data_IF_986286871829
#
_entry.id   IF_986286871829
#
_cell.length_a   1.000
_cell.length_b   1.000
_cell.length_c   1.000
_cell.angle_alpha   90.00
_cell.angle_beta   90.00
_cell.angle_gamma   90.00
#
_symmetry.space_group_name_H-M   'P 1'
#
loop_
_entity.id
_entity.type
_entity.pdbx_description
1 polymer ?
#
# COMPACT_ATOMS: atom_id res chain seq x y z
N UNK A 1 34.96 7.01 -17.08
CA UNK A 1 35.63 6.24 -16.61
C UNK A 1 35.31 4.67 -16.93
N UNK A 2 35.77 3.94 -16.85
CA UNK A 2 35.05 2.48 -16.65
C UNK A 2 36.44 1.58 -15.97
N UNK A 3 36.03 0.51 -15.29
CA UNK A 3 36.95 -0.14 -14.79
C UNK A 3 36.23 -1.69 -14.81
N UNK A 4 37.11 -2.42 -15.79
CA UNK A 4 35.81 -3.69 -15.72
C UNK A 4 36.91 -5.00 -15.57
N UNK A 5 36.53 -6.01 -14.68
CA UNK A 5 37.31 -7.29 -15.17
C UNK A 5 36.50 -8.75 -15.33
N UNK A 6 36.38 -9.62 -15.96
CA UNK A 6 35.89 -10.70 -16.79
C UNK A 6 35.55 -11.45 -15.47
N UNK A 7 36.21 -11.86 -14.64
CA UNK A 7 36.51 -12.83 -13.56
C UNK A 7 35.58 -12.64 -12.30
N UNK A 8 35.61 -10.84 -12.44
CA UNK A 8 35.33 -10.26 -11.09
C UNK A 8 35.90 -8.91 -10.92
N UNK A 9 35.84 -8.21 -10.11
CA UNK A 9 36.01 -6.52 -10.39
C UNK A 9 36.16 -6.41 -8.46
N UNK A 10 37.32 -5.96 -7.52
CA UNK A 10 37.06 -5.40 -6.43
C UNK A 10 37.60 -4.77 -6.15
N UNK A 11 37.63 -3.33 -5.41
CA UNK A 11 37.81 -2.09 -4.87
C UNK A 11 37.81 -2.46 -3.83
N UNK A 12 39.46 -2.14 -2.98
CA UNK A 12 39.16 -2.69 -1.41
C UNK A 12 39.19 -1.38 -0.72
N UNK A 13 39.45 -1.42 0.83
CA UNK A 13 39.24 -0.09 1.71
C UNK A 13 40.25 0.71 0.93
N UNK A 14 39.94 2.03 1.10
CA UNK A 14 41.06 3.22 0.75
C UNK A 14 41.10 3.66 -0.87
N UNK A 15 40.46 2.86 -1.78
CA UNK A 15 40.10 3.25 -3.46
C UNK A 15 39.62 4.45 -3.07
N UNK A 16 39.87 5.33 -3.65
CA UNK A 16 39.31 6.26 -4.35
C UNK A 16 39.20 6.68 -5.93
N UNK A 17 37.87 7.12 -6.32
CA UNK A 17 37.58 7.24 -7.50
C UNK A 17 36.77 8.52 -7.94
N UNK A 18 37.63 9.44 -8.39
CA UNK A 18 37.08 11.02 -8.34
C UNK A 18 36.80 11.19 -10.15
N UNK A 19 35.86 11.60 -11.08
CA UNK A 19 35.62 11.49 -12.69
C UNK A 19 34.73 12.71 -12.78
N UNK A 20 35.35 13.23 -14.00
CA UNK A 20 34.69 14.49 -14.28
C UNK A 20 33.36 13.80 -15.12
N UNK A 21 33.48 12.91 -15.42
CA UNK A 21 32.53 12.19 -16.43
C UNK A 21 31.93 10.85 -15.23
N UNK A 22 31.14 9.81 -16.12
CA UNK A 22 30.57 8.79 -15.78
C UNK A 22 31.51 7.75 -15.33
N UNK A 23 31.76 7.15 -14.03
CA UNK A 23 31.96 5.63 -13.85
C UNK A 23 31.07 4.69 -13.88
N UNK A 24 31.96 3.93 -14.49
CA UNK A 24 31.46 2.30 -14.77
C UNK A 24 32.68 1.26 -13.86
N UNK A 25 31.72 0.58 -13.24
CA UNK A 25 32.58 -0.71 -12.77
C UNK A 25 31.50 -1.82 -13.15
N UNK A 26 32.47 -2.67 -14.08
CA UNK A 26 31.40 -3.74 -14.68
C UNK A 26 32.66 -5.18 -14.68
N UNK A 27 31.64 -6.34 -14.21
CA UNK A 27 32.31 -7.52 -14.38
C UNK A 27 31.33 -8.46 -15.37
N UNK A 28 32.03 -9.26 -16.57
CA UNK A 28 31.45 -9.81 -17.46
C UNK A 28 30.85 -11.18 -16.98
N UNK A 29 31.11 -11.87 -16.05
CA UNK A 29 31.41 -13.16 -15.69
C UNK A 29 31.14 -13.43 -14.19
N UNK A 30 31.75 -12.56 -13.44
CA UNK A 30 31.72 -12.21 -12.30
C UNK A 30 31.08 -11.34 -11.61
N UNK A 31 31.17 -10.98 -10.17
CA UNK A 31 30.94 -10.50 -9.29
C UNK A 31 31.56 -9.04 -8.71
N UNK A 32 31.18 -7.75 -8.39
CA UNK A 32 31.59 -6.68 -8.51
C UNK A 32 31.96 -6.51 -6.81
N UNK A 33 32.86 -5.67 -5.89
CA UNK A 33 32.84 -6.33 -4.95
C UNK A 33 33.42 -4.26 -4.59
N UNK A 34 32.53 -3.61 -3.95
CA UNK A 34 32.99 -2.62 -3.64
C UNK A 34 33.16 -2.43 -1.97
N UNK A 35 34.54 -2.62 -1.41
CA UNK A 35 34.60 -2.49 0.11
C UNK A 35 35.62 -1.18 0.44
N UNK A 36 34.73 -0.44 1.71
CA UNK A 36 35.91 0.85 1.84
C UNK A 36 35.99 1.41 0.57
N UNK A 37 35.47 1.81 -0.35
CA UNK A 37 35.68 2.58 -1.18
C UNK A 37 35.09 4.37 -1.68
N UNK A 38 35.78 4.99 -2.04
CA UNK A 38 34.79 6.49 -2.53
C UNK A 38 35.00 6.38 -3.70
N UNK A 39 33.83 6.52 -4.51
CA UNK A 39 33.30 6.90 -5.94
C UNK A 39 32.86 8.08 -5.93
N UNK A 40 32.86 9.16 -6.48
CA UNK A 40 32.27 10.46 -6.98
C UNK A 40 32.48 10.84 -8.29
N UNK A 41 31.58 11.39 -9.08
CA UNK A 41 31.69 12.27 -10.40
C UNK A 41 31.19 13.43 -9.88
N UNK A 42 32.20 14.42 -10.46
CA UNK A 42 31.79 15.99 -10.08
C UNK A 42 30.78 16.59 -11.17
N UNK A 43 30.82 15.85 -12.37
CA UNK A 43 29.88 16.71 -13.30
C UNK A 43 28.25 16.48 -12.52
N UNK A 44 27.27 16.83 -12.24
CA UNK A 44 25.95 17.18 -12.00
C UNK A 44 24.80 15.99 -13.02
N UNK A 45 25.14 15.68 -14.02
CA UNK A 45 24.64 15.32 -14.60
C UNK A 45 24.97 13.61 -15.06
N UNK A 46 26.12 13.36 -14.79
CA UNK A 46 27.39 12.17 -14.34
C UNK A 46 26.55 11.18 -13.55
N UNK A 47 26.63 10.02 -13.83
CA UNK A 47 26.55 8.51 -13.35
C UNK A 47 27.49 7.80 -13.08
N UNK A 48 26.80 7.08 -11.59
CA UNK A 48 27.71 5.58 -11.04
C UNK A 48 27.05 4.45 -11.26
N UNK A 49 27.60 3.51 -12.65
CA UNK A 49 27.08 2.63 -12.88
C UNK A 49 27.81 1.44 -12.45
N UNK A 50 27.19 0.30 -11.47
CA UNK A 50 28.10 -0.88 -11.01
C UNK A 50 26.85 -1.84 -11.52
N UNK A 51 27.89 -2.75 -12.62
CA UNK A 51 27.06 -4.01 -13.45
C UNK A 51 27.92 -5.56 -12.70
N UNK A 52 27.45 -6.15 -12.89
CA UNK A 52 28.34 -7.44 -12.23
C UNK A 52 27.23 -8.59 -12.68
N UNK A 53 27.53 -9.73 -13.53
CA UNK A 53 27.20 -11.05 -13.88
C UNK A 53 26.65 -11.51 -12.35
N UNK A 54 27.29 -12.35 -11.61
CA UNK A 54 26.79 -12.21 -10.69
C UNK A 54 26.47 -11.59 -9.34
N UNK A 55 27.14 -11.19 -8.64
CA UNK A 55 26.49 -10.67 -7.38
C UNK A 55 27.47 -8.78 -7.39
N UNK A 56 26.39 -7.94 -7.17
CA UNK A 56 26.86 -6.34 -6.71
C UNK A 56 26.72 -6.69 -5.33
N UNK A 57 28.35 -6.60 -4.57
CA UNK A 57 28.77 -6.18 -2.91
C UNK A 57 29.42 -4.64 -2.86
N UNK A 58 28.52 -4.14 -1.50
CA UNK A 58 28.89 -3.15 -1.86
C UNK A 58 28.77 -2.35 -0.28
N UNK A 59 30.03 -2.41 0.06
CA UNK A 59 30.04 -2.31 2.15
C UNK A 59 30.79 -1.20 1.91
N UNK A 60 29.99 -0.64 3.64
CA UNK A 60 31.43 0.99 4.09
C UNK A 60 32.21 1.61 3.02
N UNK A 61 30.88 2.28 1.35
CA UNK A 61 31.79 3.16 0.49
C UNK A 61 30.45 4.02 0.66
N UNK A 62 31.26 5.23 0.28
CA UNK A 62 30.56 6.13 -0.77
C UNK A 62 30.24 6.44 -1.99
N UNK A 63 29.42 6.76 -1.99
CA UNK A 63 29.10 6.63 -3.81
C UNK A 63 28.09 8.43 -3.86
N UNK A 64 28.74 8.77 -5.06
CA UNK A 64 28.09 10.29 -5.37
C UNK A 64 27.64 10.31 -6.78
N UNK A 65 26.39 10.70 -7.29
CA UNK A 65 26.50 11.38 -8.38
C UNK A 65 24.99 11.68 -9.02
N UNK A 66 24.73 11.63 -10.01
CA UNK A 66 23.57 12.53 -10.80
C UNK A 66 22.00 11.04 -10.64
N UNK A 67 22.55 9.51 -10.77
CA UNK A 67 22.40 8.83 -10.57
C UNK A 67 23.00 7.45 -10.38
N UNK A 68 23.37 6.54 -9.56
CA UNK A 68 23.84 5.67 -8.86
C UNK A 68 23.11 4.39 -9.18
N UNK A 69 23.46 3.51 -10.21
CA UNK A 69 22.97 2.27 -11.08
C UNK A 69 23.23 0.40 -10.12
N UNK A 70 22.87 -0.29 -9.99
CA UNK A 70 23.26 -1.38 -9.60
C UNK A 70 22.72 -2.55 -10.43
N UNK A 71 23.17 -3.41 -11.38
CA UNK A 71 22.79 -4.52 -11.48
C UNK A 71 23.32 -5.37 -11.16
N UNK A 72 23.24 -6.81 -10.41
CA UNK A 72 22.95 -8.03 -10.74
C UNK A 72 22.16 -9.05 -11.69
N UNK A 73 23.24 -9.22 -12.73
CA UNK A 73 22.18 -9.79 -13.96
C UNK A 73 21.53 -11.07 -13.71
N UNK A 74 22.33 -12.24 -12.81
CA UNK A 74 21.80 -13.58 -11.98
C UNK A 74 21.90 -13.61 -10.63
N UNK A 75 22.33 -12.75 -10.24
CA UNK A 75 23.08 -12.88 -8.75
C UNK A 75 22.01 -12.07 -7.84
N UNK A 76 23.12 -11.82 -6.39
CA UNK A 76 22.08 -11.08 -5.29
C UNK A 76 22.74 -9.53 -5.73
N UNK A 77 22.39 -8.48 -5.21
CA UNK A 77 22.94 -6.91 -4.49
C UNK A 77 22.80 -6.70 -3.35
N UNK A 78 23.89 -6.40 -2.92
CA UNK A 78 24.15 -6.35 -0.94
C UNK A 78 24.93 -5.29 -0.92
N UNK A 79 24.06 -4.04 -0.64
CA UNK A 79 24.02 -2.81 -0.21
C UNK A 79 24.34 -2.30 1.49
N UNK A 80 25.45 -2.54 1.85
CA UNK A 80 25.44 -2.56 3.49
C UNK A 80 26.39 -1.25 3.78
N UNK A 81 25.52 -0.14 4.79
CA UNK A 81 26.45 0.87 5.33
C UNK A 81 27.10 1.73 4.66
N UNK A 82 26.67 2.10 3.61
CA UNK A 82 27.07 2.85 2.79
C UNK A 82 26.87 4.43 2.92
N UNK A 83 27.31 5.36 2.28
CA UNK A 83 26.56 6.50 2.62
C UNK A 83 26.61 6.82 0.62
N UNK A 84 25.29 6.96 0.41
CA UNK A 84 24.54 7.32 -0.88
C UNK A 84 23.62 8.73 -1.69
N UNK A 85 24.65 9.23 -2.33
CA UNK A 85 24.11 10.74 -2.59
C UNK A 85 23.56 10.70 -4.40
N UNK A 86 22.64 10.48 -4.53
CA UNK A 86 22.18 10.89 -5.69
C UNK A 86 20.94 11.60 -5.89
N UNK A 87 20.07 11.73 -7.27
CA UNK A 87 19.00 12.13 -8.06
C UNK A 87 17.80 10.88 -7.62
N UNK A 88 18.71 9.82 -8.33
CA UNK A 88 17.87 8.69 -8.60
C UNK A 88 19.03 7.64 -8.26
N UNK A 89 18.56 6.45 -7.75
CA UNK A 89 19.34 5.22 -7.03
C UNK A 89 18.14 4.05 -7.68
N UNK A 90 19.06 2.80 -8.19
CA UNK A 90 18.54 1.77 -8.55
C UNK A 90 19.20 0.82 -8.45
N UNK A 91 18.70 0.03 -7.74
CA UNK A 91 19.33 -1.53 -7.31
C UNK A 91 18.50 -2.63 -7.55
N UNK A 92 19.11 -3.39 -8.94
CA UNK A 92 18.56 -4.60 -10.03
C UNK A 92 19.72 -5.61 -9.28
N UNK A 93 18.24 -6.16 -8.63
CA UNK A 93 19.01 -8.07 -8.50
C UNK A 93 18.01 -8.79 -9.40
N UNK A 94 18.72 -9.75 -9.91
CA UNK A 94 17.98 -11.12 -10.40
C UNK A 94 17.36 -12.21 -9.18
N UNK A 95 18.16 -12.20 -8.16
CA UNK A 95 18.20 -13.39 -7.24
C UNK A 95 17.62 -12.13 -5.76
N UNK A 96 18.50 -11.99 -4.92
CA UNK A 96 18.35 -10.81 -3.61
C UNK A 96 18.40 -9.52 -3.46
N UNK A 97 17.96 -9.18 -2.87
CA UNK A 97 18.28 -7.17 -2.51
C UNK A 97 18.40 -7.57 -0.85
N UNK A 98 19.55 -6.67 -0.50
CA UNK A 98 19.82 -7.08 0.51
C UNK A 98 20.25 -5.00 0.70
N UNK A 99 19.47 -4.27 1.58
CA UNK A 99 19.92 -2.89 1.49
C UNK A 99 20.22 -2.64 2.95
N UNK A 100 20.59 -2.65 3.68
CA UNK A 100 20.79 -2.54 5.15
C UNK A 100 21.56 -1.38 5.33
N UNK A 101 21.61 -0.26 6.96
CA UNK A 101 22.35 0.48 7.30
C UNK A 101 22.79 1.26 6.72
N UNK A 102 22.20 1.90 5.35
CA UNK A 102 22.81 2.83 4.52
C UNK A 102 22.59 3.88 5.01
N UNK A 103 23.13 5.35 4.73
CA UNK A 103 22.59 6.33 5.06
C UNK A 103 22.28 7.22 3.12
N UNK A 104 21.08 7.74 3.33
CA UNK A 104 20.71 8.16 2.03
C UNK A 104 20.58 9.17 1.88
N UNK A 105 20.56 9.79 0.56
CA UNK A 105 20.71 10.87 0.31
C UNK A 105 19.80 11.20 -0.94
N UNK A 106 18.86 10.69 -1.40
CA UNK A 106 18.16 10.29 -2.60
C UNK A 106 16.66 11.43 -2.76
N UNK A 107 17.18 12.28 -4.18
CA UNK A 107 16.62 13.33 -3.73
C UNK A 107 15.14 13.10 -4.94
N UNK A 108 14.96 11.85 -5.77
CA UNK A 108 14.14 11.71 -6.47
C UNK A 108 13.18 10.47 -6.78
N UNK A 109 14.54 9.56 -6.64
CA UNK A 109 13.22 7.89 -6.74
C UNK A 109 14.41 7.19 -6.69
N UNK A 110 14.20 5.49 -5.59
CA UNK A 110 14.72 4.88 -5.18
C UNK A 110 13.94 3.58 -5.69
N UNK A 111 14.50 2.62 -6.72
CA UNK A 111 13.77 1.76 -7.16
C UNK A 111 14.95 0.49 -7.02
N UNK A 112 13.76 -0.76 -6.19
CA UNK A 112 14.73 -1.83 -6.22
C UNK A 112 14.18 -3.10 -6.49
N UNK A 113 14.76 -4.08 -7.07
CA UNK A 113 13.91 -5.49 -7.79
C UNK A 113 14.94 -6.56 -6.86
N UNK A 114 14.48 -7.51 -7.12
CA UNK A 114 15.06 -8.59 -6.25
C UNK A 114 13.61 -9.43 -5.64
N UNK A 115 14.01 -11.05 -4.76
CA UNK A 115 12.98 -11.66 -4.09
C UNK A 115 13.93 -12.60 -3.52
N UNK A 116 14.07 -12.54 -2.22
CA UNK A 116 13.21 -10.97 -1.51
C UNK A 116 13.76 -10.26 -1.55
N UNK A 117 13.67 -8.59 -0.90
CA UNK A 117 13.90 -7.57 -1.10
C UNK A 117 14.07 -7.26 0.34
N UNK A 118 14.95 -7.24 1.26
CA UNK A 118 15.02 -6.43 2.66
C UNK A 118 16.05 -5.22 2.48
N UNK A 119 14.83 -3.89 3.16
CA UNK A 119 14.96 -2.56 2.96
C UNK A 119 15.05 -2.72 4.52
N UNK A 120 16.10 -2.43 5.30
CA UNK A 120 15.91 -1.95 6.65
C UNK A 120 17.06 -1.56 7.10
N UNK A 121 16.91 -0.64 8.45
CA UNK A 121 17.72 -0.03 9.29
C UNK A 121 18.64 1.42 8.73
N UNK A 122 18.16 1.74 7.36
CA UNK A 122 18.59 3.17 6.72
C UNK A 122 18.05 3.87 7.43
N UNK A 123 19.00 5.14 7.05
CA UNK A 123 18.66 6.13 7.80
C UNK A 123 18.78 7.72 6.59
N UNK A 124 18.59 8.58 7.03
CA UNK A 124 18.84 9.82 5.68
C UNK A 124 17.55 10.42 5.59
N UNK A 125 17.70 11.02 4.47
CA UNK A 125 16.36 11.45 3.64
C UNK A 125 16.25 10.65 2.13
N UNK A 126 14.94 10.55 1.73
CA UNK A 126 14.75 10.17 0.60
C UNK A 126 13.30 10.98 0.26
N UNK A 127 13.27 11.41 -1.07
CA UNK A 127 12.57 12.00 -1.61
C UNK A 127 10.87 11.48 -1.58
N UNK A 128 11.10 10.31 -1.83
CA UNK A 128 9.79 9.50 -2.28
C UNK A 128 9.77 7.86 -1.76
N UNK A 129 8.73 7.38 -1.66
CA UNK A 129 8.64 6.00 -1.18
C UNK A 129 9.59 4.92 -2.18
N UNK A 130 10.15 4.03 -1.61
CA UNK A 130 10.92 3.14 -2.34
C UNK A 130 9.79 2.50 -3.29
N UNK A 131 10.34 1.89 -4.69
CA UNK A 131 9.36 1.24 -4.96
C UNK A 131 10.24 -0.44 -4.82
N UNK A 132 9.85 -1.04 -4.70
CA UNK A 132 9.56 -2.55 -4.62
C UNK A 132 9.55 -3.47 -5.77
N UNK A 133 10.00 -4.24 -6.75
CA UNK A 133 9.55 -4.48 -8.05
C UNK A 133 8.07 -4.03 -8.75
N UNK A 134 8.24 -2.21 -8.73
CA UNK A 134 7.97 -1.95 -9.39
C UNK A 134 6.47 -1.15 -8.85
N UNK A 135 6.07 -2.06 -7.75
CA UNK A 135 5.49 -1.40 -6.54
C UNK A 135 6.05 -0.40 -5.32
N UNK A 136 4.79 0.90 -5.16
CA UNK A 136 5.30 1.71 -4.11
C UNK A 136 4.97 0.95 -2.82
N UNK A 137 6.21 1.14 -2.18
CA UNK A 137 6.84 0.68 -1.20
C UNK A 137 5.68 1.03 0.11
N UNK A 138 4.67 0.18 0.95
CA UNK A 138 4.23 0.64 2.01
C UNK A 138 4.53 1.59 2.63
N UNK A 139 4.03 2.96 3.27
CA UNK A 139 4.52 4.12 4.20
C UNK A 139 4.43 3.24 5.83
N UNK A 140 4.11 2.73 6.58
CA UNK A 140 4.12 2.32 7.77
C UNK A 140 5.17 0.76 7.54
N UNK A 141 5.10 0.10 6.37
CA UNK A 141 6.89 -0.41 6.08
C UNK A 141 7.86 -0.56 6.23
N UNK A 142 8.05 0.70 5.35
CA UNK A 142 9.25 1.49 5.41
C UNK A 142 9.64 2.17 6.83
N UNK A 143 8.86 2.77 7.35
CA UNK A 143 9.17 3.80 8.13
C UNK A 143 9.30 2.98 9.31
N UNK A 144 8.46 1.43 9.87
CA UNK A 144 8.94 0.80 10.81
C UNK A 144 10.22 0.15 10.59
N UNK A 145 10.58 -0.43 9.70
CA UNK A 145 11.80 -0.94 9.14
C UNK A 145 13.19 -0.11 9.09
N UNK A 146 12.81 1.26 9.23
CA UNK A 146 13.87 2.28 9.05
C UNK A 146 13.58 3.66 9.94
N UNK A 147 13.10 3.46 10.99
CA UNK A 147 13.22 4.65 11.82
C UNK A 147 13.79 5.78 11.71
N UNK A 148 14.76 5.97 11.52
CA UNK A 148 15.64 6.98 11.33
C UNK A 148 15.89 7.36 9.70
N UNK A 149 15.11 7.13 8.79
CA UNK A 149 14.74 7.35 7.39
C UNK A 149 14.13 8.71 7.40
N UNK A 150 13.91 9.39 6.45
CA UNK A 150 13.01 10.52 6.70
C UNK A 150 12.54 10.41 5.26
N UNK A 151 11.27 10.41 4.79
CA UNK A 151 10.18 10.39 3.40
C UNK A 151 9.84 11.51 3.07
N UNK A 152 10.10 12.25 2.47
CA UNK A 152 9.26 13.17 2.40
C UNK A 152 7.95 13.73 1.52
N UNK A 153 7.87 12.70 0.57
CA UNK A 153 6.59 12.40 -0.08
C UNK A 153 5.99 10.69 0.37
N UNK A 154 4.98 10.73 0.90
CA UNK A 154 4.87 9.41 0.90
C UNK A 154 3.10 9.10 0.45
N UNK A 155 3.08 9.84 -0.31
CA UNK A 155 1.50 9.64 -1.84
C UNK A 155 2.40 8.36 -2.17
N UNK A 156 1.00 7.55 -2.52
CA UNK A 156 0.81 6.34 -3.35
C UNK A 156 1.42 4.90 -2.34
N UNK A 157 1.77 5.17 -1.08
CA UNK A 157 2.18 4.08 -0.10
C UNK A 157 1.09 3.75 1.00
N UNK A 158 -0.20 4.08 0.69
CA UNK A 158 -1.48 4.66 1.35
C UNK A 158 -1.34 2.67 1.90
N UNK A 159 -1.55 2.99 3.50
CA UNK A 159 -1.60 2.00 4.12
C UNK A 159 -3.31 1.78 4.39
N UNK A 160 -4.23 0.97 3.61
CA UNK A 160 -5.84 0.93 3.92
C UNK A 160 -5.50 -0.02 5.27
N UNK A 161 -5.47 0.64 6.22
CA UNK A 161 -5.15 -0.11 7.68
C UNK A 161 -6.83 0.48 8.10
N UNK A 162 -8.36 -0.37 7.49
CA UNK A 162 -9.10 -0.25 8.31
C UNK A 162 -9.19 0.00 9.56
N UNK A 163 -9.17 1.18 10.03
CA UNK A 163 -9.25 1.06 11.80
C UNK A 163 -10.97 0.81 12.20
N UNK A 164 -10.88 -0.58 12.49
CA UNK A 164 -11.65 -1.31 13.26
C UNK A 164 -11.93 -0.61 14.62
N UNK A 165 -11.22 0.35 15.33
CA UNK A 165 -11.03 0.55 16.63
C UNK A 165 -11.28 2.02 16.78
N UNK A 166 -12.74 2.18 15.88
CA UNK A 166 -14.49 3.10 16.64
C UNK A 166 -14.71 1.92 17.08
N UNK A 167 -14.89 1.77 18.57
CA UNK A 167 -15.56 1.18 19.12
C UNK A 167 -17.05 2.07 19.56
N UNK A 168 -18.00 2.45 18.26
CA UNK A 168 -19.16 2.61 18.10
C UNK A 168 -20.49 2.27 18.21
N UNK A 169 -19.73 1.02 18.51
CA UNK A 169 -21.16 -0.38 18.11
C UNK A 169 -20.97 -1.11 20.22
N UNK A 170 -20.57 -0.39 21.21
CA UNK A 170 -20.57 -0.96 22.71
C UNK A 170 -20.66 0.91 23.38
N UNK A 171 -21.69 1.49 23.58
CA UNK A 171 -22.23 1.90 24.51
C UNK A 171 -23.27 2.75 24.24
N UNK A 172 -24.24 2.59 24.70
CA UNK A 172 -25.41 2.76 24.61
C UNK A 172 -26.13 4.28 25.51
N UNK A 173 -25.21 5.33 25.23
CA UNK A 173 -25.59 6.56 25.60
C UNK A 173 -26.26 7.25 24.71
N UNK A 174 -27.27 8.13 24.56
CA UNK A 174 -28.25 8.68 23.89
C UNK A 174 -27.54 9.74 22.90
N UNK A 175 -27.63 9.52 21.65
CA UNK A 175 -27.24 10.87 20.70
C UNK A 175 -27.70 12.10 21.34
N UNK A 176 -26.51 13.02 21.98
CA UNK A 176 -27.13 14.17 22.04
C UNK A 176 -28.15 15.48 21.10
N UNK A 177 -29.82 15.41 21.50
CA UNK A 177 -30.42 16.27 20.44
C UNK A 177 -29.61 17.70 21.03
N UNK A 178 -28.61 17.94 19.89
CA UNK A 178 -28.26 19.61 19.50
C UNK A 178 -29.66 19.91 18.68
N UNK A 179 -30.33 20.61 19.48
CA UNK A 179 -31.37 21.44 18.83
C UNK A 179 -30.77 22.73 17.93
N UNK A 180 -30.34 22.59 17.12
CA UNK A 180 -29.86 23.95 16.25
C UNK A 180 -31.22 23.75 15.25
N UNK A 181 -32.37 25.16 14.96
CA UNK A 181 -33.89 25.19 14.02
C UNK A 181 -32.71 25.20 12.44
N UNK A 182 -33.27 24.22 12.05
CA UNK A 182 -33.24 23.67 10.39
C UNK A 182 -33.35 25.01 9.93
N UNK A 183 -32.98 25.19 8.99
CA UNK A 183 -33.09 26.34 7.67
C UNK A 183 -34.32 26.09 6.71
N UNK A 184 -35.28 26.47 6.42
CA UNK A 184 -36.21 26.48 5.70
C UNK A 184 -35.94 25.85 4.18
N UNK A 185 -36.32 25.36 3.46
CA UNK A 185 -36.69 24.88 2.04
C UNK A 185 -35.65 25.27 0.87
N UNK A 186 -34.89 24.34 0.56
CA UNK A 186 -34.89 24.48 -0.96
C UNK A 186 -34.44 23.14 -0.93
N UNK A 187 -35.04 22.65 -2.47
CA UNK A 187 -35.33 20.90 -3.06
C UNK A 187 -33.69 20.63 -3.12
N UNK A 188 -32.92 19.40 -2.30
CA UNK A 188 -31.75 18.92 -2.94
C UNK A 188 -32.62 17.67 -3.49
N UNK A 189 -32.67 17.82 -4.49
CA UNK A 189 -33.10 16.33 -5.22
C UNK A 189 -31.20 15.46 -5.42
N UNK A 190 -31.46 14.75 -4.72
CA UNK A 190 -30.42 13.56 -5.01
C UNK A 190 -30.63 12.17 -5.66
N UNK A 191 -30.13 12.54 -6.56
CA UNK A 191 -30.62 11.23 -7.85
C UNK A 191 -29.81 9.93 -7.09
N UNK A 192 -30.48 9.14 -7.42
CA UNK A 192 -30.17 7.31 -6.62
C UNK A 192 -28.93 6.87 -7.23
N UNK A 193 -28.33 5.54 -6.96
CA UNK A 193 -27.74 4.18 -6.86
C UNK A 193 -26.51 4.82 -6.38
N UNK A 194 -25.37 4.05 -5.64
CA UNK A 194 -25.15 2.38 -6.13
C UNK A 194 -25.37 1.24 -5.47
N UNK A 195 -25.09 0.45 -5.66
CA UNK A 195 -24.47 -1.45 -4.92
C UNK A 195 -23.00 -1.43 -4.07
N UNK A 196 -22.43 -2.29 -2.91
CA UNK A 196 -21.90 -2.43 -2.07
C UNK A 196 -21.46 -4.10 -2.69
N UNK A 197 -20.26 -3.46 -3.06
CA UNK A 197 -19.38 -4.51 -3.07
C UNK A 197 -17.81 -4.54 -2.74
N UNK A 198 -17.45 -5.82 -2.03
CA UNK A 198 -16.04 -6.06 -1.77
C UNK A 198 -15.72 -6.93 -2.87
N UNK A 199 -14.57 -6.37 -3.60
CA UNK A 199 -13.76 -7.25 -4.28
C UNK A 199 -12.40 -7.21 -3.47
N UNK A 200 -11.32 -8.40 -3.67
CA UNK A 200 -9.69 -8.32 -3.12
C UNK A 200 -9.47 -6.67 -3.54
N UNK A 201 -9.66 -6.20 -4.60
CA UNK A 201 -9.14 -4.72 -4.79
C UNK A 201 -9.76 -3.65 -4.82
N UNK A 202 -11.12 -3.58 -4.56
CA UNK A 202 -12.17 -2.41 -4.69
C UNK A 202 -13.42 -2.46 -3.72
N UNK A 203 -13.75 -1.28 -3.50
CA UNK A 203 -15.96 -1.43 -2.39
C UNK A 203 -16.28 -0.28 -3.15
N UNK A 204 -17.21 -0.78 -3.67
CA UNK A 204 -18.54 0.61 -3.83
C UNK A 204 -19.68 0.05 -3.11
N UNK A 205 -20.49 1.07 -2.55
CA UNK A 205 -21.96 0.99 -1.93
C UNK A 205 -23.12 0.90 -2.85
N UNK A 206 -23.89 0.99 -1.68
CA UNK A 206 -25.27 0.28 -2.30
C UNK A 206 -26.26 1.27 -1.69
N UNK A 207 -27.14 2.20 -2.56
CA UNK A 207 -28.27 2.42 -2.51
C UNK A 207 -29.47 1.80 -1.99
N UNK A 208 -29.04 0.62 -3.00
CA UNK A 208 -30.28 -0.23 -3.21
C UNK A 208 -30.80 -1.18 -1.72
N UNK A 209 -29.22 -2.04 -1.39
CA UNK A 209 -29.34 -2.71 0.15
C UNK A 209 -29.62 -1.74 1.15
N UNK A 210 -29.06 -0.10 1.27
CA UNK A 210 -29.49 0.69 2.36
C UNK A 210 -30.80 0.82 2.62
N UNK A 211 -31.61 0.80 1.17
CA UNK A 211 -33.15 1.59 0.90
C UNK A 211 -33.99 0.20 1.57
N UNK A 212 -33.36 -1.03 1.30
CA UNK A 212 -34.29 -2.33 1.75
C UNK A 212 -33.90 -2.81 3.20
N UNK A 213 -32.89 -2.13 3.97
CA UNK A 213 -32.44 -2.44 5.28
C UNK A 213 -33.52 -1.81 5.75
N UNK A 214 -33.65 -0.06 5.87
CA UNK A 214 -34.43 0.34 6.26
C UNK A 214 -35.64 0.51 6.30
N UNK A 215 -36.25 -0.30 5.18
CA UNK A 215 -37.78 -0.23 5.71
C UNK A 215 -37.93 -1.79 5.41
N UNK A 216 -36.94 -2.63 5.59
CA UNK A 216 -37.37 -4.04 6.43
C UNK A 216 -37.16 -3.56 8.17
N UNK A 217 -36.27 -2.67 8.21
CA UNK A 217 -36.17 -2.44 10.16
C UNK A 217 -37.49 -1.90 10.47
N UNK A 218 -38.20 -1.08 9.86
CA UNK A 218 -39.70 0.01 9.82
C UNK A 218 -40.51 -1.15 10.27
N UNK A 219 -40.62 -2.29 9.18
CA UNK A 219 -42.14 -2.77 9.65
C UNK A 219 -41.28 -4.46 10.10
N UNK A 220 -40.68 -4.76 10.71
CA UNK A 220 -40.37 -5.19 11.91
C UNK A 220 -39.73 -7.16 11.15
N UNK A 221 -39.36 -7.27 9.63
CA UNK A 221 -38.94 -8.03 9.49
C UNK A 221 -38.30 -9.04 10.06
N UNK A 222 -38.32 -10.47 10.35
CA UNK A 222 -37.35 -10.96 11.26
C UNK A 222 -36.20 -11.65 10.18
N UNK A 223 -35.06 -12.14 11.00
CA UNK A 223 -33.93 -12.34 10.20
C UNK A 223 -34.38 -13.67 9.92
N UNK A 224 -35.36 -14.77 10.28
CA UNK A 224 -35.80 -16.42 9.82
C UNK A 224 -36.11 -15.30 8.35
N UNK A 225 -37.51 -14.69 7.83
CA UNK A 225 -37.87 -14.40 6.66
C UNK A 225 -36.78 -13.85 6.21
N UNK A 226 -36.29 -12.95 6.57
CA UNK A 226 -35.12 -12.33 5.36
C UNK A 226 -33.98 -13.42 5.24
N UNK A 227 -34.08 -14.42 5.42
CA UNK A 227 -33.23 -15.63 4.35
C UNK A 227 -33.63 -16.61 3.77
N UNK A 228 -35.24 -16.83 4.05
CA UNK A 228 -36.17 -17.54 3.88
C UNK A 228 -37.12 -17.14 2.34
N UNK A 229 -37.12 -16.04 2.41
CA UNK A 229 -37.90 -15.23 1.10
C UNK A 229 -37.31 -14.17 0.35
N UNK A 230 -38.15 -14.10 -0.73
CA UNK A 230 -37.48 -12.99 -1.44
C UNK A 230 -37.82 -11.66 -1.24
N UNK A 231 -37.45 -10.60 -1.51
CA UNK A 231 -37.80 -9.20 -1.37
C UNK A 231 -39.42 -8.85 -1.48
N UNK A 232 -40.00 -9.36 -3.22
CA UNK A 232 -40.68 -9.39 -3.35
C UNK A 232 -41.70 -9.89 -1.90
N UNK A 233 -41.65 -10.99 -2.21
CA UNK A 233 -42.73 -11.71 -0.45
C UNK A 233 -42.33 -11.25 0.53
N UNK A 234 -41.55 -10.57 1.15
CA UNK A 234 -41.11 -9.62 2.43
C UNK A 234 -42.34 -8.93 2.16
N UNK A 235 -42.18 -7.88 1.35
CA UNK A 235 -43.15 -6.30 0.64
C UNK A 235 -44.08 -7.07 0.82
N UNK A 236 -45.09 -8.07 0.25
CA UNK A 236 -46.29 -8.73 0.80
C UNK A 236 -46.18 -8.85 2.14
N UNK A 237 -45.81 -9.61 2.54
CA UNK A 237 -46.12 -10.43 4.04
C UNK A 237 -46.06 -9.57 5.05
N UNK A 238 -45.09 -8.97 4.82
CA UNK A 238 -44.88 -7.49 5.75
C UNK A 238 -45.71 -6.20 5.86
N UNK A 239 -46.56 -5.96 4.52
CA UNK A 239 -47.17 -5.29 4.46
C UNK A 239 -46.21 -3.51 4.16
N UNK A 240 -45.38 -3.42 3.13
CA UNK A 240 -44.59 -2.90 3.37
C UNK A 240 -45.11 -1.40 2.63
N UNK A 241 -45.23 -0.13 3.03
CA UNK A 241 -45.75 0.99 2.83
C UNK A 241 -45.33 0.80 1.29
N UNK A 242 -46.16 1.83 0.53
CA UNK A 242 -46.13 2.56 -0.84
C UNK A 242 -45.21 3.21 -1.04
N UNK A 243 -44.82 4.25 0.41
CA UNK A 243 -43.60 4.94 0.31
C UNK A 243 -42.02 3.96 0.12
N UNK A 244 -42.30 3.38 0.95
CA UNK A 244 -40.82 2.38 1.29
C UNK A 244 -40.93 1.57 0.08
N UNK A 245 -41.79 0.84 -0.44
CA UNK A 245 -41.93 0.46 -1.53
C UNK A 245 -41.11 0.75 -3.22
N UNK A 246 -42.01 2.21 -3.25
CA UNK A 246 -41.18 3.35 -4.51
C UNK A 246 -40.08 3.37 -3.77
N UNK A 247 -39.52 3.77 -2.73
CA UNK A 247 -38.24 3.84 -2.36
C UNK A 247 -37.20 2.65 -2.83
N UNK A 248 -37.42 1.78 -2.49
CA UNK A 248 -37.16 0.28 -2.67
C UNK A 248 -36.74 0.23 -4.50
N UNK A 249 -37.90 0.24 -4.84
CA UNK A 249 -37.74 0.27 -6.46
C UNK A 249 -36.88 1.53 -6.99
N UNK A 250 -37.08 2.60 -6.89
CA UNK A 250 -36.16 3.30 -7.36
C UNK A 250 -35.09 3.39 -6.73
N UNK A 251 -34.51 3.20 -5.55
CA UNK A 251 -32.92 2.79 -5.42
C UNK A 251 -32.54 1.70 -5.89
N UNK A 252 -33.31 0.26 -6.06
CA UNK A 252 -32.83 -0.64 -7.16
C UNK A 252 -32.56 -0.75 -8.56
N UNK A 253 -33.67 0.18 -9.32
CA UNK A 253 -33.52 0.30 -10.36
C UNK A 253 -32.29 -0.42 -11.72
N UNK A 254 -31.29 -0.58 -11.27
CA UNK A 254 -30.10 -1.08 -11.75
C UNK A 254 -29.45 -2.43 -11.57
N UNK A 255 -30.46 -2.69 -10.26
CA UNK A 255 -29.87 -4.65 -9.90
C UNK A 255 -30.69 -5.66 -10.50
N UNK A 256 -30.85 -5.88 -11.58
CA UNK A 256 -31.47 -6.65 -12.29
C UNK A 256 -31.70 -7.78 -11.47
N UNK A 257 -33.26 -7.99 -11.48
CA UNK A 257 -33.68 -9.66 -10.93
C UNK A 257 -33.64 -9.11 -9.24
N UNK A 258 -33.81 -7.90 -8.76
CA UNK A 258 -33.44 -7.81 -7.22
C UNK A 258 -34.45 -7.73 -6.31
N UNK A 259 -35.96 -8.12 -6.79
CA UNK A 259 -36.77 -8.12 -6.18
C UNK A 259 -36.98 -9.72 -6.18
N UNK A 260 -36.45 -10.82 -6.58
CA UNK A 260 -36.50 -11.85 -6.49
C UNK A 260 -35.26 -12.93 -6.01
N UNK A 261 -34.34 -11.74 -5.44
CA UNK A 261 -33.02 -12.22 -4.75
C UNK A 261 -33.41 -12.38 -3.10
N UNK A 262 -32.62 -13.23 -2.54
CA UNK A 262 -32.62 -13.55 -1.01
C UNK A 262 -31.55 -12.65 -0.51
N UNK A 263 -32.12 -12.51 1.20
CA UNK A 263 -30.74 -11.80 1.40
C UNK A 263 -30.47 -12.62 2.51
N UNK A 264 -28.66 -12.73 2.43
CA UNK A 264 -27.93 -12.76 3.37
C UNK A 264 -28.20 -13.30 5.31
N UNK A 265 -28.77 -14.51 5.02
CA UNK A 265 -29.51 -14.64 6.39
C UNK A 265 -28.23 -14.06 7.94
N UNK A 266 -28.24 -13.10 8.56
CA UNK A 266 -26.67 -12.99 9.77
C UNK A 266 -27.39 -13.91 10.73
N UNK A 267 -26.37 -15.08 10.77
CA UNK A 267 -26.18 -15.85 11.46
C UNK A 267 -25.02 -15.55 12.98
N UNK A 268 -25.76 -14.48 13.97
CA UNK A 268 -25.25 -14.58 14.79
C UNK A 268 -25.00 -15.37 16.01
N UNK A 269 -23.29 -15.59 15.69
CA UNK A 269 -23.27 -16.83 16.82
C UNK A 269 -23.66 -16.84 17.93
N UNK A 270 -24.24 -17.72 18.60
CA UNK A 270 -24.79 -17.46 20.17
C UNK A 270 -23.49 -17.82 20.80
N UNK A 271 -23.20 -16.53 21.52
CA UNK A 271 -21.63 -16.38 22.86
C UNK A 271 -22.56 -16.47 23.96
N UNK A 272 -22.99 -17.52 24.33
CA UNK A 272 -23.23 -17.98 25.77
C UNK A 272 -22.51 -17.92 26.92
N UNK A 273 -22.53 -16.73 27.60
CA UNK A 273 -21.66 -16.18 28.81
C UNK A 273 -21.77 -17.24 29.71
N UNK A 274 -20.36 -17.24 30.31
CA UNK A 274 -20.17 -18.52 31.83
C UNK A 274 -21.20 -17.46 33.04
N UNK A 275 -21.68 -18.08 33.79
CA UNK A 275 -22.14 -17.90 35.43
C UNK A 275 -23.36 -18.44 35.47
N UNK A 276 -23.28 -19.16 36.86
CA UNK A 276 -22.31 -19.89 37.85
C UNK A 276 -23.65 -20.01 39.06
N UNK A 277 -23.95 -21.00 40.09
CA UNK A 277 -24.92 -21.26 40.86
C UNK A 277 -24.55 -22.81 41.66
N UNK A 278 -24.27 -22.96 43.00
CA UNK A 278 -24.28 -24.10 43.51
C UNK A 278 -24.41 -25.01 43.91
#
# INVERSE_FOLDING_TARGET
>A
MKISGDQGVTLDNGTKIISQDEVEVASADGSVKLIGTNISVVNEEANVTITAKKDVIIDNTNLSGNAINTQATTGSSTITNNTLNADVLIVDAKDSSTFTGNNLNITNSLDMSGQPIDFSDNSGFIQKLPKFNGGTGLTREVESKNPKLFVEDKTGGVDTELDFGYDWLEMGESIPQESRPLPRTGEVVFPTSEVFSVLPDEVRFSTCYLAVGEAFSNSGVTAEDMSNLTIEEIMDKYGISDADSSMISKSCLLVPGFGKTKLPGGNRGNGGNSQGGK
#
